data_IF_805470408999
#
_entry.id   IF_805470408999
#
_cell.length_a   1.000
_cell.length_b   1.000
_cell.length_c   1.000
_cell.angle_alpha   90.00
_cell.angle_beta   90.00
_cell.angle_gamma   90.00
#
_symmetry.space_group_name_H-M   'P 1'
#
loop_
_entity.id
_entity.type
_entity.pdbx_description
1 polymer ?
#
# COMPACT_ATOMS: atom_id res chain seq x y z
N UNK A 1 -18.30 9.99 19.98
CA UNK A 1 -17.25 8.83 18.91
C UNK A 1 -17.98 9.09 17.35
N UNK A 2 -19.19 8.31 17.30
CA UNK A 2 -19.95 7.50 16.16
C UNK A 2 -20.06 8.69 14.68
N UNK A 3 -20.94 9.92 15.82
CA UNK A 3 -20.87 11.08 14.63
C UNK A 3 -19.35 11.62 14.31
N UNK A 4 -18.45 12.05 15.22
CA UNK A 4 -17.18 13.18 15.02
C UNK A 4 -16.25 11.79 13.89
N UNK A 5 -16.25 10.14 13.88
CA UNK A 5 -15.55 9.47 13.20
C UNK A 5 -16.42 9.81 11.56
N UNK A 6 -18.09 10.04 11.60
CA UNK A 6 -18.71 9.92 10.64
C UNK A 6 -18.62 11.24 9.55
N UNK A 7 -18.66 12.36 10.72
CA UNK A 7 -18.02 13.64 9.84
C UNK A 7 -16.24 13.71 9.60
N UNK A 8 -15.51 12.76 10.00
CA UNK A 8 -14.03 12.89 10.03
C UNK A 8 -14.48 12.06 8.18
N UNK A 9 -15.23 11.38 7.70
CA UNK A 9 -15.23 10.71 6.73
C UNK A 9 -15.45 9.34 6.68
N UNK A 10 -15.71 8.15 8.45
CA UNK A 10 -15.20 7.02 8.20
C UNK A 10 -16.69 6.41 7.57
N UNK A 11 -16.83 5.37 7.42
CA UNK A 11 -18.01 4.53 6.78
C UNK A 11 -18.74 3.53 7.77
N UNK A 12 -20.10 3.41 8.15
CA UNK A 12 -20.12 2.47 9.33
C UNK A 12 -20.29 1.25 8.46
N UNK A 13 -20.08 0.22 8.85
CA UNK A 13 -20.27 -1.30 8.46
C UNK A 13 -20.98 -2.11 9.44
N UNK A 14 -21.83 -3.10 9.12
CA UNK A 14 -22.27 -3.90 9.63
C UNK A 14 -21.97 -5.58 9.54
N UNK A 15 -21.36 -6.12 10.45
CA UNK A 15 -20.73 -7.80 9.73
C UNK A 15 -22.24 -8.40 9.87
N UNK A 16 -21.92 -9.52 9.31
CA UNK A 16 -22.82 -11.12 8.88
C UNK A 16 -21.83 -11.99 9.12
N UNK A 17 -22.88 -13.13 8.93
CA UNK A 17 -22.22 -14.50 9.13
C UNK A 17 -21.68 -14.77 10.52
N UNK A 18 -20.27 -15.04 10.89
CA UNK A 18 -20.07 -15.69 12.34
C UNK A 18 -19.60 -14.25 12.99
N UNK A 19 -18.79 -12.97 12.14
CA UNK A 19 -18.32 -12.19 12.54
C UNK A 19 -19.44 -11.14 13.44
N UNK A 20 -20.93 -11.52 13.05
CA UNK A 20 -21.68 -10.99 13.87
C UNK A 20 -22.25 -11.87 14.85
N UNK A 21 -22.05 -12.82 15.39
CA UNK A 21 -22.04 -13.87 16.05
C UNK A 21 -21.46 -13.24 17.29
N UNK A 22 -20.28 -13.38 17.53
CA UNK A 22 -19.34 -13.52 18.44
C UNK A 22 -18.69 -11.94 18.86
N UNK A 23 -19.12 -10.90 18.41
CA UNK A 23 -19.12 -9.53 18.13
C UNK A 23 -17.84 -9.80 17.76
N UNK A 24 -17.46 -8.01 17.79
CA UNK A 24 -16.19 -8.30 16.66
C UNK A 24 -15.28 -6.99 17.58
N UNK A 25 -14.15 -7.72 17.88
CA UNK A 25 -12.99 -6.46 18.57
C UNK A 25 -11.90 -6.10 18.16
N UNK A 26 -11.33 -5.42 19.00
CA UNK A 26 -9.83 -4.55 18.99
C UNK A 26 -8.80 -5.88 18.74
N UNK A 27 -7.92 -5.54 17.63
CA UNK A 27 -6.61 -6.66 16.89
C UNK A 27 -7.21 -7.77 16.27
N UNK A 28 -8.77 -7.50 15.88
CA UNK A 28 -9.17 -9.09 15.29
C UNK A 28 -8.68 -8.79 13.34
N UNK A 29 -8.92 -9.37 12.51
CA UNK A 29 -8.51 -9.42 11.37
C UNK A 29 -10.29 -10.10 10.99
N UNK A 30 -10.89 -8.97 10.08
CA UNK A 30 -12.26 -9.36 9.86
C UNK A 30 -12.49 -9.46 7.88
N UNK A 31 -12.74 -10.45 7.26
CA UNK A 31 -12.95 -10.27 5.62
C UNK A 31 -13.49 -9.23 5.66
N UNK A 32 -13.51 -8.43 4.02
CA UNK A 32 -14.47 -7.47 3.76
C UNK A 32 -15.90 -8.41 3.36
N UNK A 33 -15.61 -9.85 2.73
CA UNK A 33 -16.53 -10.46 2.51
C UNK A 33 -17.97 -10.88 3.46
N UNK A 34 -17.33 -10.54 5.05
CA UNK A 34 -18.46 -10.31 6.07
C UNK A 34 -18.63 -9.12 6.91
N UNK A 35 -18.84 -8.19 5.68
CA UNK A 35 -19.03 -6.74 6.70
C UNK A 35 -19.55 -6.01 4.91
N UNK A 36 -20.24 -5.05 5.06
CA UNK A 36 -20.95 -4.20 4.43
C UNK A 36 -21.72 -2.61 4.90
N UNK A 37 -21.66 -1.98 3.95
CA UNK A 37 -22.19 -0.50 4.30
C UNK A 37 -23.64 -0.59 5.28
N UNK A 38 -23.69 0.01 6.13
CA UNK A 38 -24.53 -0.07 6.83
C UNK A 38 -25.90 0.56 6.22
N UNK A 39 -26.74 -0.08 6.44
CA UNK A 39 -28.44 0.61 5.76
C UNK A 39 -28.56 1.64 7.33
N UNK A 40 -29.51 2.22 6.68
CA UNK A 40 -30.93 3.15 8.11
C UNK A 40 -30.98 2.31 8.91
N UNK A 41 -31.43 1.42 8.83
CA UNK A 41 -31.78 0.36 10.06
C UNK A 41 -30.90 -0.80 10.50
N UNK A 42 -29.76 -1.10 9.66
CA UNK A 42 -28.73 -1.59 10.09
C UNK A 42 -27.91 -1.61 11.75
N UNK A 43 -27.96 -2.71 12.16
CA UNK A 43 -27.01 -2.23 13.18
C UNK A 43 -25.32 -2.46 12.98
N UNK A 44 -24.82 -0.68 13.73
CA UNK A 44 -23.29 -0.77 12.97
C UNK A 44 -22.25 -1.78 14.28
N UNK A 45 -21.77 -2.59 13.05
CA UNK A 45 -20.61 -3.07 14.26
C UNK A 45 -18.95 -2.84 13.79
N UNK A 46 -19.49 -1.64 13.00
CA UNK A 46 -17.95 -1.06 12.55
C UNK A 46 -17.56 0.09 12.29
N UNK A 47 -16.79 0.98 12.16
CA UNK A 47 -16.62 1.89 11.54
C UNK A 47 -15.21 1.79 10.74
N UNK A 48 -15.42 1.92 9.81
CA UNK A 48 -14.12 1.87 8.83
C UNK A 48 -13.50 3.14 8.34
N UNK A 49 -12.17 3.18 8.51
CA UNK A 49 -11.49 4.43 8.85
C UNK A 49 -11.58 4.98 7.18
N UNK A 50 -11.76 5.89 6.38
CA UNK A 50 -11.15 6.64 5.22
C UNK A 50 -9.62 6.62 4.71
N UNK A 51 -9.24 5.10 4.14
CA UNK A 51 -8.13 4.95 4.35
C UNK A 51 -8.17 3.31 4.22
N UNK A 52 -8.34 2.43 2.86
CA UNK A 52 -8.27 1.52 2.25
C UNK A 52 -7.84 1.50 0.83
N UNK A 53 -7.32 -0.12 0.28
CA UNK A 53 -6.38 0.03 -1.01
C UNK A 53 -6.76 -1.59 -1.28
N UNK A 54 -6.62 -1.51 -2.50
CA UNK A 54 -6.46 -3.17 -2.79
C UNK A 54 -5.56 -2.95 -4.48
N UNK A 55 -5.24 -4.32 -4.87
CA UNK A 55 -4.29 -4.24 -6.12
C UNK A 55 -4.87 -3.43 -6.96
N UNK A 56 -6.26 -3.19 -7.13
CA UNK A 56 -7.24 -2.42 -8.34
C UNK A 56 -7.50 -1.07 -7.49
N UNK A 57 -7.43 -0.85 -6.75
CA UNK A 57 -8.30 0.35 -5.52
C UNK A 57 -7.51 1.26 -5.30
N UNK A 58 -7.94 2.36 -4.29
CA UNK A 58 -7.15 3.12 -3.43
C UNK A 58 -5.49 3.84 -4.08
N UNK A 59 -4.95 4.04 -3.64
CA UNK A 59 -3.60 5.18 -3.55
C UNK A 59 -2.70 4.69 -2.91
N UNK A 60 -1.19 4.71 -3.11
CA UNK A 60 -0.09 5.07 -2.65
C UNK A 60 -0.43 6.06 -1.44
N UNK A 61 -0.79 6.62 -1.32
CA UNK A 61 -1.49 7.32 0.13
C UNK A 61 -1.97 6.33 1.14
N UNK A 62 -3.26 5.90 0.61
CA UNK A 62 -4.13 5.00 1.00
C UNK A 62 -3.43 3.69 2.28
N UNK A 63 -2.71 3.18 1.14
CA UNK A 63 -1.82 2.09 1.75
C UNK A 63 -0.65 2.76 2.83
N UNK A 64 0.32 3.82 2.43
CA UNK A 64 0.85 4.62 3.65
C UNK A 64 0.58 5.02 4.66
N UNK A 65 -1.04 5.36 4.77
CA UNK A 65 -1.62 6.17 5.87
C UNK A 65 -2.29 4.83 6.51
N UNK A 66 -2.36 3.64 5.99
CA UNK A 66 -2.82 2.37 6.76
C UNK A 66 -1.86 2.05 7.45
N UNK A 67 0.03 1.97 7.19
CA UNK A 67 0.68 1.58 8.15
C UNK A 67 0.99 2.67 9.27
N UNK A 68 0.66 4.09 8.92
CA UNK A 68 1.61 5.30 9.47
C UNK A 68 0.16 5.44 10.61
N UNK A 69 -0.70 4.91 10.41
CA UNK A 69 -2.27 4.24 11.48
C UNK A 69 -1.65 3.62 12.40
N UNK A 70 -1.03 2.24 11.84
CA UNK A 70 -0.71 1.39 12.57
C UNK A 70 0.25 1.69 13.66
N UNK A 71 1.64 2.34 13.07
CA UNK A 71 2.78 2.39 13.75
C UNK A 71 2.04 3.88 14.93
N UNK A 72 1.28 4.59 14.58
CA UNK A 72 1.28 5.77 15.78
C UNK A 72 0.22 5.18 16.69
N UNK A 73 -1.09 4.74 16.28
CA UNK A 73 -2.25 4.07 17.42
C UNK A 73 -1.75 2.77 17.77
N UNK A 74 -0.95 2.24 17.14
CA UNK A 74 -0.91 0.47 17.52
C UNK A 74 -1.61 -0.41 16.54
N UNK A 75 -1.18 -1.91 16.34
CA UNK A 75 -1.92 -2.72 15.27
C UNK A 75 -3.10 -2.99 16.25
N UNK A 76 -3.21 -3.36 17.56
CA UNK A 76 -4.46 -3.99 18.15
C UNK A 76 -5.83 -2.84 18.30
N UNK A 77 -5.06 -1.58 18.02
CA UNK A 77 -5.98 -0.48 17.77
C UNK A 77 -7.49 -0.83 16.76
N UNK A 78 -7.45 -1.04 16.30
CA UNK A 78 -7.80 -1.56 14.89
C UNK A 78 -8.29 -2.60 14.55
N UNK A 79 -9.66 -2.99 13.67
CA UNK A 79 -10.05 -4.39 13.53
C UNK A 79 -9.21 -3.95 11.71
N UNK A 80 -8.13 -5.11 11.25
CA UNK A 80 -7.45 -5.43 10.15
C UNK A 80 -8.72 -5.98 9.02
N UNK A 81 -9.19 -4.97 8.35
CA UNK A 81 -10.38 -5.44 7.13
C UNK A 81 -9.32 -6.31 5.96
N UNK A 82 -9.74 -7.23 5.75
CA UNK A 82 -8.64 -7.61 4.35
C UNK A 82 -9.67 -8.71 3.21
N UNK A 83 -9.06 -8.65 2.25
CA UNK A 83 -10.27 -9.31 1.19
C UNK A 83 -9.56 -9.55 -0.12
N UNK A 84 -10.69 -10.08 -0.95
CA UNK A 84 -9.46 -10.44 -2.32
C UNK A 84 -8.93 -9.46 -2.93
N UNK A 85 -7.62 -9.89 -3.70
CA UNK A 85 -6.99 -8.80 -4.58
C UNK A 85 -6.56 -8.20 -3.68
N UNK A 86 -5.93 -7.88 -2.63
CA UNK A 86 -4.76 -7.82 -1.73
C UNK A 86 -5.68 -6.34 -0.68
N UNK A 87 -6.69 -6.49 -0.87
CA UNK A 87 -7.90 -5.91 -0.33
C UNK A 87 -7.17 -5.12 1.15
N UNK A 88 -7.09 -4.32 1.75
CA UNK A 88 -6.92 -3.75 3.16
C UNK A 88 -7.61 -2.42 3.86
N UNK A 89 -8.03 -2.62 4.84
CA UNK A 89 -8.20 -1.33 5.47
C UNK A 89 -8.55 -1.82 7.27
N UNK A 90 -8.41 -0.40 7.89
CA UNK A 90 -8.74 -0.41 9.09
C UNK A 90 -9.74 -0.16 9.12
N UNK A 91 -10.66 -0.36 10.62
CA UNK A 91 -11.45 0.00 11.17
C UNK A 91 -11.80 -0.40 12.83
N UNK A 92 -12.76 0.38 13.27
CA UNK A 92 -13.13 0.74 14.90
C UNK A 92 -14.48 -0.18 14.91
N UNK A 93 -14.32 -1.30 15.96
CA UNK A 93 -15.56 -2.02 16.73
C UNK A 93 -16.00 -0.61 17.27
N UNK A 94 -17.29 -1.10 17.04
CA UNK A 94 -18.64 0.18 17.23
C UNK A 94 -19.07 -0.74 18.67
N UNK A 95 -19.17 -0.10 19.85
CA UNK A 95 -19.11 -0.28 21.41
C UNK A 95 -18.22 -0.57 22.11
N UNK A 96 -16.84 -0.75 21.70
CA UNK A 96 -15.62 -1.38 22.15
C UNK A 96 -15.01 0.02 22.37
N UNK A 97 -14.53 0.47 23.52
CA UNK A 97 -14.12 1.00 24.49
C UNK A 97 -12.21 0.85 23.69
N UNK A 98 -11.35 2.21 22.89
CA UNK A 98 -10.13 2.14 22.90
C UNK A 98 -9.32 1.18 23.88
N UNK A 99 -8.43 0.23 23.24
CA UNK A 99 -7.14 -0.28 24.31
C UNK A 99 -6.72 1.06 24.83
N UNK A 100 -7.09 1.01 26.47
CA UNK A 100 -5.86 2.13 27.00
C UNK A 100 -6.25 3.52 26.77
N UNK A 101 -7.42 3.65 26.63
CA UNK A 101 -7.93 4.93 26.49
C UNK A 101 -8.90 5.13 27.39
N UNK A 102 -8.93 5.72 28.63
CA UNK A 102 -9.81 5.91 29.42
C UNK A 102 -10.30 7.19 29.74
N UNK A 103 -9.60 7.94 29.68
CA UNK A 103 -9.74 9.75 29.12
C UNK A 103 -10.13 9.83 27.43
N UNK A 104 -10.15 9.07 26.76
CA UNK A 104 -10.38 9.85 25.22
C UNK A 104 -10.00 9.97 24.40
N UNK A 105 -8.24 10.59 25.05
CA UNK A 105 -7.00 11.11 24.65
C UNK A 105 -7.03 10.39 22.91
N UNK A 106 -6.44 9.20 23.17
CA UNK A 106 -6.76 8.01 21.82
C UNK A 106 -7.19 8.57 20.72
N UNK A 107 -8.38 8.41 20.97
CA UNK A 107 -9.77 8.31 20.38
C UNK A 107 -10.01 9.71 19.50
N UNK A 108 -9.81 10.87 20.43
CA UNK A 108 -9.18 11.97 19.95
C UNK A 108 -8.35 12.42 18.75
N UNK A 109 -7.21 12.23 19.20
CA UNK A 109 -6.00 11.87 18.43
C UNK A 109 -6.33 11.53 17.01
N UNK A 110 -7.02 10.33 17.22
CA UNK A 110 -7.30 9.36 15.67
C UNK A 110 -8.09 10.77 14.83
N UNK A 111 -9.68 10.58 15.49
CA UNK A 111 -10.34 11.43 15.08
C UNK A 111 -9.81 12.81 13.85
N UNK A 112 -8.40 13.69 15.04
CA UNK A 112 -8.16 14.56 14.32
C UNK A 112 -6.95 14.66 13.11
N UNK A 113 -6.35 13.14 13.27
CA UNK A 113 -5.64 12.50 12.45
C UNK A 113 -6.56 12.10 11.11
N UNK A 114 -7.84 11.87 11.29
CA UNK A 114 -8.43 11.09 10.00
C UNK A 114 -8.93 12.45 9.86
N UNK A 115 -9.31 13.34 10.57
CA UNK A 115 -10.20 15.18 9.90
C UNK A 115 -9.42 15.51 8.86
N UNK A 116 -7.87 15.34 9.16
CA UNK A 116 -6.47 16.10 8.48
C UNK A 116 -6.37 15.88 7.48
N UNK A 117 -6.49 14.38 6.96
CA UNK A 117 -6.75 13.67 6.12
C UNK A 117 -7.46 14.04 4.60
N UNK A 118 -8.30 15.08 5.13
CA UNK A 118 -9.41 15.45 4.21
C UNK A 118 -8.32 17.04 3.32
N UNK A 119 -7.90 17.67 4.21
CA UNK A 119 -7.20 18.78 3.85
C UNK A 119 -5.49 17.92 3.46
N UNK A 120 -4.92 17.29 4.10
CA UNK A 120 -3.54 16.80 3.11
C UNK A 120 -3.73 15.43 3.72
N UNK A 121 -3.68 14.75 2.33
CA UNK A 121 -3.77 12.95 2.01
C UNK A 121 -3.08 12.24 2.68
N UNK A 122 -1.91 12.48 3.65
CA UNK A 122 -0.88 12.13 4.50
C UNK A 122 -0.95 12.02 5.41
N UNK A 123 -0.52 11.22 6.41
CA UNK A 123 -0.54 10.86 7.53
C UNK A 123 0.53 11.52 8.23
N UNK A 124 1.96 10.82 7.28
CA UNK A 124 3.31 10.72 7.31
C UNK A 124 3.83 10.45 6.23
N UNK A 125 4.83 11.74 5.55
CA UNK A 125 5.61 11.51 4.85
C UNK A 125 6.91 10.76 4.63
N UNK A 126 7.40 10.54 5.63
CA UNK A 126 8.87 9.83 5.74
C UNK A 126 8.36 7.95 5.38
N UNK A 127 7.01 7.56 6.32
CA UNK A 127 6.34 6.48 6.08
C UNK A 127 5.93 6.39 4.60
N UNK A 128 5.23 7.29 4.01
CA UNK A 128 4.84 7.05 2.59
C UNK A 128 6.44 7.02 1.59
N UNK A 129 7.16 7.66 1.41
CA UNK A 129 8.31 7.97 1.23
C UNK A 129 8.96 6.47 1.16
N UNK A 130 9.08 6.43 2.53
CA UNK A 130 9.63 4.45 2.50
C UNK A 130 8.61 3.37 2.22
N UNK A 131 7.77 3.83 2.03
CA UNK A 131 7.03 3.03 1.38
C UNK A 131 6.76 2.61 -0.09
N UNK A 132 6.90 3.70 -0.95
CA UNK A 132 7.72 4.18 -2.49
C UNK A 132 8.60 3.08 -2.84
N UNK A 133 9.39 3.33 -1.93
CA UNK A 133 10.59 2.63 -2.20
C UNK A 133 10.36 1.43 -1.96
N UNK A 134 9.97 0.85 -1.09
CA UNK A 134 9.76 -0.56 -1.05
C UNK A 134 8.68 -1.34 -1.91
N UNK A 135 7.97 -0.53 -2.72
CA UNK A 135 6.84 -0.97 -3.78
C UNK A 135 8.02 -0.91 -5.26
N UNK A 136 8.57 0.22 -5.12
CA UNK A 136 9.95 0.06 -6.20
C UNK A 136 10.54 -0.83 -6.27
N UNK A 137 11.38 -1.46 -5.06
CA UNK A 137 12.42 -2.54 -5.08
C UNK A 137 10.73 -3.98 -5.14
N UNK A 138 9.91 -3.89 -4.87
CA UNK A 138 9.34 -5.30 -5.24
C UNK A 138 8.85 -5.61 -6.53
N UNK A 139 8.64 -4.28 -7.23
CA UNK A 139 8.26 -3.75 -8.87
C UNK A 139 9.80 -4.78 -9.38
N UNK A 140 11.20 -5.03 -9.02
CA UNK A 140 11.93 -5.43 -9.80
C UNK A 140 11.85 -6.85 -9.78
N UNK A 141 11.14 -7.46 -8.89
CA UNK A 141 11.56 -8.99 -9.01
C UNK A 141 9.85 -9.65 -9.02
N UNK A 142 8.89 -8.57 -9.62
CA UNK A 142 7.77 -8.53 -10.25
C UNK A 142 7.71 -8.63 -11.41
N UNK A 143 8.47 -7.71 -12.56
CA UNK A 143 8.35 -7.39 -13.65
C UNK A 143 9.36 -6.94 -14.47
N UNK A 144 10.00 -5.65 -13.27
CA UNK A 144 11.31 -5.24 -14.24
C UNK A 144 12.30 -5.75 -14.70
N UNK A 145 12.53 -6.74 -13.56
CA UNK A 145 13.72 -7.69 -14.18
C UNK A 145 13.65 -8.36 -15.40
N UNK A 146 11.90 -8.82 -16.17
CA UNK A 146 11.57 -9.59 -16.71
C UNK A 146 11.80 -8.41 -18.73
N UNK A 147 10.98 -7.22 -17.66
CA UNK A 147 11.39 -6.42 -19.12
C UNK A 147 12.62 -5.97 -19.44
N UNK A 148 13.50 -5.95 -18.88
CA UNK A 148 14.96 -5.67 -18.52
C UNK A 148 15.43 -6.32 -19.60
N UNK A 149 15.05 -7.50 -19.37
CA UNK A 149 15.86 -8.64 -19.74
C UNK A 149 15.77 -8.71 -21.28
N UNK A 150 14.15 -8.43 -21.58
CA UNK A 150 13.57 -8.54 -22.70
C UNK A 150 14.01 -7.34 -23.46
N UNK A 151 14.08 -6.41 -22.74
CA UNK A 151 14.32 -5.21 -23.25
C UNK A 151 15.94 -4.70 -23.83
N UNK A 152 16.44 -5.17 -23.19
CA UNK A 152 17.91 -5.16 -23.59
C UNK A 152 18.23 -6.04 -25.07
N UNK A 153 17.57 -6.79 -25.32
CA UNK A 153 17.65 -7.29 -26.87
C UNK A 153 18.18 -6.22 -28.21
N UNK A 154 17.32 -5.20 -27.75
CA UNK A 154 17.70 -3.61 -28.91
C UNK A 154 18.48 -3.55 -29.20
N UNK A 155 19.31 -3.67 -27.55
CA UNK A 155 20.80 -3.25 -27.58
C UNK A 155 22.08 -4.34 -27.80
N UNK A 156 21.54 -5.42 -28.01
CA UNK A 156 22.44 -6.72 -27.97
C UNK A 156 23.34 -6.43 -29.63
N UNK A 157 24.53 -6.76 -29.28
CA UNK A 157 25.23 -6.73 -30.54
C UNK A 157 24.82 -8.05 -31.82
N UNK A 158 24.14 -9.10 -31.09
CA UNK A 158 23.68 -10.28 -32.08
C UNK A 158 22.54 -10.08 -32.10
N UNK A 159 21.53 -9.06 -31.43
CA UNK A 159 20.31 -9.39 -30.94
C UNK A 159 19.45 -10.10 -30.02
N UNK A 160 20.08 -10.67 -29.12
CA UNK A 160 19.57 -11.55 -28.00
C UNK A 160 20.88 -11.35 -26.86
N UNK A 161 20.31 -10.92 -25.80
CA UNK A 161 20.98 -10.43 -24.46
C UNK A 161 20.82 -11.87 -24.21
N UNK A 162 20.53 -12.89 -24.22
CA UNK A 162 20.03 -14.29 -23.16
C UNK A 162 21.33 -14.60 -23.25
N UNK A 163 22.47 -15.17 -23.89
CA UNK A 163 23.72 -15.83 -23.52
C UNK A 163 24.54 -14.57 -22.38
N UNK A 164 24.56 -13.40 -22.31
CA UNK A 164 24.97 -12.53 -21.26
C UNK A 164 24.37 -12.09 -20.46
N UNK A 165 23.26 -12.12 -20.57
CA UNK A 165 22.74 -11.87 -19.08
C UNK A 165 22.63 -13.60 -18.22
N UNK A 166 22.55 -14.57 -18.78
CA UNK A 166 23.39 -15.96 -18.12
C UNK A 166 24.63 -15.72 -17.41
N UNK A 167 25.27 -14.75 -17.77
CA UNK A 167 27.00 -14.59 -17.05
C UNK A 167 26.88 -13.36 -16.28
N UNK A 168 25.74 -13.09 -16.26
CA UNK A 168 25.64 -11.85 -15.50
C UNK A 168 25.22 -12.03 -14.21
N UNK A 169 26.15 -11.19 -13.21
CA UNK A 169 25.27 -11.18 -11.50
C UNK A 169 23.88 -10.41 -11.53
N UNK A 170 23.48 -10.95 -10.22
CA UNK A 170 22.12 -10.09 -10.21
C UNK A 170 22.21 -8.85 -9.75
N UNK A 171 22.94 -9.08 -8.81
CA UNK A 171 22.85 -7.45 -7.89
C UNK A 171 23.82 -6.63 -8.86
N UNK A 172 24.40 -7.11 -9.58
CA UNK A 172 25.38 -5.99 -10.82
C UNK A 172 24.31 -5.49 -11.69
N UNK A 173 23.65 -6.24 -12.13
CA UNK A 173 22.00 -5.90 -13.37
C UNK A 173 20.84 -5.11 -12.12
N UNK A 174 20.56 -5.31 -10.83
CA UNK A 174 19.73 -4.75 -10.00
C UNK A 174 20.48 -3.08 -9.85
N UNK A 175 22.01 -3.39 -9.47
CA UNK A 175 22.41 -2.19 -9.03
C UNK A 175 22.89 -0.63 -10.00
N UNK A 176 22.78 -1.17 -11.64
CA UNK A 176 22.78 -0.56 -12.40
C UNK A 176 21.73 -0.08 -13.08
N UNK A 177 20.91 -0.69 -12.89
CA UNK A 177 19.11 -0.14 -13.19
C UNK A 177 18.75 0.50 -12.10
N UNK A 178 19.12 0.30 -10.81
CA UNK A 178 18.83 1.60 -9.99
C UNK A 178 19.52 2.55 -9.35
N UNK A 179 20.75 2.23 -9.84
CA UNK A 179 21.68 3.77 -9.58
C UNK A 179 21.60 4.66 -11.07
N UNK A 180 21.05 4.06 -11.62
CA UNK A 180 20.67 5.26 -13.13
C UNK A 180 19.74 6.27 -12.24
N UNK A 181 20.86 7.57 -11.84
CA UNK A 181 20.14 9.19 -11.61
C UNK A 181 18.57 9.27 -12.19
N UNK A 182 18.70 9.04 -13.52
CA UNK A 182 17.57 9.55 -14.34
C UNK A 182 16.22 8.78 -14.09
N UNK A 183 16.57 7.55 -13.54
CA UNK A 183 15.08 7.03 -12.55
C UNK A 183 14.07 8.12 -12.06
N UNK A 184 12.76 7.80 -12.09
CA UNK A 184 11.09 8.31 -12.49
C UNK A 184 10.00 7.57 -11.89
N UNK A 185 10.30 7.07 -10.72
CA UNK A 185 9.38 6.55 -9.76
C UNK A 185 8.04 6.35 -9.54
N UNK A 186 7.15 5.97 -10.20
CA UNK A 186 5.56 6.38 -9.68
C UNK A 186 4.99 5.09 -9.29
N UNK A 187 3.62 5.28 -8.10
CA UNK A 187 2.89 4.55 -8.36
C UNK A 187 1.98 5.05 -8.93
N UNK A 188 1.66 3.42 -9.77
CA UNK A 188 0.19 3.19 -10.30
C UNK A 188 -0.32 2.77 -10.20
N UNK A 189 -0.74 1.95 -9.13
CA UNK A 189 -1.56 1.34 -8.33
C UNK A 189 -1.32 1.61 -6.57
N UNK A 190 -1.81 1.28 -5.56
CA UNK A 190 -1.37 1.20 -4.30
C UNK A 190 -0.53 0.28 -3.92
N UNK A 191 -0.47 -1.07 -5.00
CA UNK A 191 0.59 -1.91 -4.59
C UNK A 191 1.78 -2.22 -5.54
N UNK A 192 1.72 -1.07 -6.28
CA UNK A 192 2.43 -1.03 -7.66
C UNK A 192 3.45 0.27 -7.86
N UNK A 193 4.94 0.08 -8.68
CA UNK A 193 5.19 1.22 -9.13
C UNK A 193 5.90 0.85 -10.81
N UNK A 194 5.91 2.08 -10.87
CA UNK A 194 6.62 2.01 -12.86
C UNK A 194 7.31 2.96 -12.63
N UNK A 195 8.96 2.95 -13.55
CA UNK A 195 9.89 3.56 -13.63
C UNK A 195 9.53 3.99 -15.29
N UNK A 196 9.13 5.65 -14.90
CA UNK A 196 8.55 6.55 -16.36
C UNK A 196 9.91 6.50 -17.20
N UNK A 197 10.99 6.28 -16.71
CA UNK A 197 12.44 6.24 -17.32
C UNK A 197 12.91 4.66 -17.64
N UNK A 198 11.89 3.79 -17.93
CA UNK A 198 12.27 2.21 -18.01
C UNK A 198 13.35 1.94 -19.38
N UNK A 199 13.00 2.51 -20.18
CA UNK A 199 13.69 2.81 -21.55
C UNK A 199 15.64 3.50 -21.27
N UNK A 200 15.59 4.31 -20.82
CA UNK A 200 16.81 5.53 -20.36
C UNK A 200 17.48 4.40 -19.16
N UNK A 201 17.39 3.63 -18.49
CA UNK A 201 17.73 2.81 -17.74
C UNK A 201 17.99 1.67 -18.47
N UNK A 202 17.36 0.96 -19.23
CA UNK A 202 17.88 -0.25 -19.85
C UNK A 202 19.28 0.12 -21.07
N UNK A 203 18.93 1.06 -21.11
CA UNK A 203 20.12 1.82 -22.12
C UNK A 203 20.74 2.03 -21.12
N UNK A 204 21.13 2.66 -20.32
CA UNK A 204 22.31 2.91 -19.26
C UNK A 204 22.85 1.43 -18.65
N UNK A 205 21.83 0.35 -18.44
CA UNK A 205 22.76 -1.03 -18.02
C UNK A 205 23.08 -1.31 -19.38
N UNK A 206 22.42 -1.58 -20.26
CA UNK A 206 23.36 -1.95 -21.73
C UNK A 206 25.17 -1.75 -22.19
N UNK A 207 24.78 -0.07 -21.68
CA UNK A 207 26.38 0.97 -21.47
C UNK A 207 27.03 0.40 -20.75
N UNK A 208 26.85 0.43 -19.20
CA UNK A 208 27.36 0.27 -18.21
C UNK A 208 27.75 -1.02 -17.27
N UNK A 209 26.98 -2.02 -17.55
CA UNK A 209 27.04 -3.54 -17.46
C UNK A 209 27.99 -4.66 -18.30
N UNK A 210 27.31 -4.26 -20.04
CA UNK A 210 27.60 -4.82 -21.13
C UNK A 210 28.46 -4.35 -22.36
N UNK A 211 28.40 -2.89 -21.96
CA UNK A 211 29.43 -2.17 -23.03
C UNK A 211 28.85 -2.16 -24.30
N UNK A 212 27.33 -2.14 -24.03
CA UNK A 212 26.68 -2.51 -25.38
C UNK A 212 26.63 -0.42 -25.86
N UNK A 213 26.69 -0.63 -27.27
CA UNK A 213 26.76 0.73 -27.71
C UNK A 213 25.44 0.95 -28.05
N UNK A 214 24.70 2.26 -27.58
CA UNK A 214 22.90 2.39 -27.40
C UNK A 214 23.33 3.89 -28.36
#
# INVERSE_FOLDING_TARGET
MFESLREAGCAPLTAYGYAAREGIEHGQNVAYDNVRLAGTYDNIDLVELPVSYSDYGGSDLDAANVRALIEIFGHDTFVHLYGPHGSVGLALPCGALLPDDPDGDILASLVKTIDALRDYPIVDECVHSSYVDEIADEAWSSWIRSDLARDLDDYAPDGDASDALLDCDEDELYGAYYGFEGNDWVCETATSAVNLRHDDAVRHVAAAVFGWIA
#
